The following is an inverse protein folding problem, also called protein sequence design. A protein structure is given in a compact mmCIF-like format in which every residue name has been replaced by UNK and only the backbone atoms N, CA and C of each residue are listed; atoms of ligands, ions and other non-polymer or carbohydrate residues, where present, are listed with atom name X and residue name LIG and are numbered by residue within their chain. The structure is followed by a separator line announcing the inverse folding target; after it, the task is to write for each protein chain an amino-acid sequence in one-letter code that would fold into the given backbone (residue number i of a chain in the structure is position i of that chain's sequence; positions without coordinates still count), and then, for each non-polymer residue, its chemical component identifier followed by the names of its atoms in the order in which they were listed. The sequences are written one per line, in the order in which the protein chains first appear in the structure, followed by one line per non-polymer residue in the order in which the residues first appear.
data_IF_380873199266
#
_entry.id   IF_380873199266
#
_cell.length_a   1.000
_cell.length_b   1.000
_cell.length_c   1.000
_cell.angle_alpha   90.00
_cell.angle_beta   90.00
_cell.angle_gamma   90.00
#
_symmetry.space_group_name_H-M   'P 1'
#
loop_
_entity.id
_entity.type
_entity.pdbx_description
1 polymer ?
#
# COMPACT_ATOMS: atom_id res chain seq x y z
N UNK A 1 22.25 38.83 12.60
CA UNK A 1 21.22 38.07 12.25
C UNK A 1 21.05 36.70 13.02
N UNK A 2 20.59 36.68 14.24
CA UNK A 2 20.43 35.59 15.02
C UNK A 2 19.21 35.90 16.01
N UNK A 3 18.27 36.65 15.63
CA UNK A 3 16.96 36.67 16.73
C UNK A 3 15.55 36.37 15.43
N UNK A 4 15.88 35.83 14.38
CA UNK A 4 14.21 35.68 13.62
C UNK A 4 14.56 33.82 13.82
N UNK A 5 15.10 32.68 14.14
CA UNK A 5 14.45 31.68 13.99
C UNK A 5 14.13 31.31 15.65
N UNK A 6 14.23 32.20 16.74
CA UNK A 6 13.47 31.95 18.20
C UNK A 6 11.99 32.49 17.37
N UNK A 7 11.82 33.59 17.11
CA UNK A 7 10.36 33.97 17.14
C UNK A 7 9.68 33.61 16.27
N UNK A 8 10.49 33.01 15.11
CA UNK A 8 9.52 31.79 14.34
C UNK A 8 9.31 30.61 14.47
N UNK A 9 9.98 29.89 15.79
CA UNK A 9 9.93 28.65 16.53
C UNK A 9 8.79 28.89 17.40
N UNK A 10 8.71 30.04 17.89
CA UNK A 10 7.66 30.56 18.95
C UNK A 10 5.98 30.97 18.48
N UNK A 11 5.98 31.26 17.11
CA UNK A 11 4.85 31.73 16.34
C UNK A 11 4.37 30.55 16.02
N UNK A 12 2.79 29.72 16.23
CA UNK A 12 2.39 29.04 15.98
C UNK A 12 2.14 28.66 14.87
N UNK A 13 1.97 29.76 13.80
CA UNK A 13 1.49 29.97 12.41
C UNK A 13 3.03 29.39 11.50
N UNK A 14 4.15 30.22 11.96
CA UNK A 14 5.18 29.96 11.40
C UNK A 14 5.89 28.41 11.55
N UNK A 15 5.42 27.89 12.54
CA UNK A 15 5.44 26.53 12.89
C UNK A 15 4.88 25.54 12.68
N UNK A 16 3.85 25.90 12.04
CA UNK A 16 2.64 25.01 11.08
C UNK A 16 3.22 25.17 9.41
N UNK A 17 3.36 26.10 9.22
CA UNK A 17 3.99 26.49 7.50
C UNK A 17 5.60 26.11 6.95
N UNK A 18 6.16 26.37 8.43
CA UNK A 18 7.18 25.60 8.11
C UNK A 18 6.93 23.89 8.37
N UNK A 19 6.85 23.64 6.91
CA UNK A 19 6.98 21.82 6.42
C UNK A 19 8.06 21.51 7.27
N UNK A 20 7.95 20.73 7.74
CA UNK A 20 9.00 20.20 8.86
C UNK A 20 10.08 19.20 8.04
N UNK A 21 11.16 20.29 7.90
CA UNK A 21 12.65 19.74 6.94
C UNK A 21 13.27 18.30 6.98
N UNK A 22 12.86 17.85 8.31
CA UNK A 22 13.91 16.97 9.30
C UNK A 22 13.19 16.53 10.01
N UNK A 23 11.69 16.01 10.08
CA UNK A 23 12.01 14.42 10.84
C UNK A 23 12.98 13.68 9.62
N UNK A 24 13.98 13.77 10.13
CA UNK A 24 14.37 12.56 9.80
C UNK A 24 13.98 11.30 10.23
N UNK A 25 12.80 10.89 8.93
CA UNK A 25 12.39 9.50 9.71
C UNK A 25 13.62 8.46 9.66
N UNK A 26 13.65 8.03 10.87
CA UNK A 26 14.01 7.06 11.06
C UNK A 26 13.32 6.14 10.70
N UNK A 27 12.89 5.69 9.87
CA UNK A 27 12.18 5.00 8.58
C UNK A 27 12.50 3.72 9.42
N UNK A 28 11.55 2.98 10.30
CA UNK A 28 11.99 1.92 11.25
C UNK A 28 12.40 1.02 10.78
N UNK A 29 13.83 0.78 10.46
CA UNK A 29 14.67 -0.01 10.65
C UNK A 29 14.52 -1.79 10.99
N UNK A 30 13.18 -1.74 10.88
CA UNK A 30 12.23 -3.08 11.09
C UNK A 30 11.23 -3.15 10.10
N UNK A 31 10.80 -3.10 9.19
CA UNK A 31 10.28 -3.20 8.00
C UNK A 31 10.20 -5.30 8.69
N UNK A 32 8.75 -5.35 8.63
CA UNK A 32 8.39 -6.43 9.19
C UNK A 32 9.22 -7.31 8.71
N UNK A 33 9.74 -8.40 9.52
CA UNK A 33 11.31 -9.46 9.45
C UNK A 33 10.10 -10.47 9.05
N UNK A 34 10.34 -11.50 8.12
CA UNK A 34 9.73 -12.54 8.09
C UNK A 34 11.12 -13.45 7.97
N UNK A 35 10.91 -14.84 8.75
CA UNK A 35 12.14 -15.93 8.83
C UNK A 35 11.79 -16.97 7.30
N UNK A 36 10.48 -17.13 7.44
CA UNK A 36 9.94 -18.37 6.77
C UNK A 36 9.50 -17.99 5.42
N UNK A 37 9.57 -18.72 4.16
CA UNK A 37 9.10 -18.56 3.30
C UNK A 37 7.14 -18.44 3.70
N UNK A 38 6.53 -17.36 3.29
CA UNK A 38 4.89 -17.54 3.43
C UNK A 38 4.66 -16.89 4.70
N UNK A 39 5.30 -16.98 5.98
CA UNK A 39 4.86 -16.34 7.28
C UNK A 39 4.16 -14.93 6.83
N UNK A 40 4.86 -13.91 6.11
CA UNK A 40 4.18 -12.68 6.25
C UNK A 40 4.34 -12.41 4.31
N UNK A 41 3.10 -11.96 4.10
CA UNK A 41 3.20 -11.21 2.55
C UNK A 41 2.92 -9.53 2.91
N UNK A 42 3.52 -8.78 2.27
CA UNK A 42 3.32 -7.19 2.28
C UNK A 42 1.97 -7.36 0.66
N UNK A 43 1.13 -6.67 0.52
CA UNK A 43 -0.14 -6.64 0.00
C UNK A 43 -0.04 -5.14 -0.25
N UNK A 44 -0.24 -4.59 -1.72
CA UNK A 44 -0.70 -3.65 -2.10
C UNK A 44 -1.31 -3.81 -3.03
N UNK A 45 -2.32 -2.27 -3.75
CA UNK A 45 -3.07 -2.09 -4.62
C UNK A 45 -2.51 -1.27 -5.71
N UNK A 46 -1.69 -1.58 -6.99
CA UNK A 46 -1.60 -0.76 -8.16
C UNK A 46 -2.35 -0.23 -9.35
N UNK A 47 -2.64 1.07 -9.58
CA UNK A 47 -3.37 0.90 -10.43
C UNK A 47 -4.19 2.42 -10.65
N UNK A 48 -4.83 2.86 -11.05
CA UNK A 48 -5.28 2.26 -12.29
C UNK A 48 -4.65 2.23 -13.42
N UNK A 49 -4.73 0.88 -13.61
CA UNK A 49 -4.04 0.67 -15.46
C UNK A 49 -5.13 1.07 -16.46
N UNK A 50 -4.97 1.97 -17.48
CA UNK A 50 -5.68 1.75 -18.97
C UNK A 50 -5.75 0.65 -19.85
N UNK A 51 -6.52 0.09 -20.18
CA UNK A 51 -6.45 -1.14 -21.17
C UNK A 51 -6.36 -0.57 -22.81
N UNK A 52 -4.71 -0.17 -22.92
CA UNK A 52 -4.77 0.17 -24.54
C UNK A 52 -4.79 -1.33 -25.25
N UNK A 53 -6.09 -0.82 -26.54
CA UNK A 53 -6.48 -1.92 -27.76
C UNK A 53 -7.96 -2.17 -27.39
N UNK A 54 -8.54 -2.07 -26.57
CA UNK A 54 -9.96 -2.17 -25.63
C UNK A 54 -10.82 -1.14 -26.48
N UNK A 55 -11.05 -0.58 -27.29
CA UNK A 55 -11.83 0.54 -28.01
C UNK A 55 -13.54 0.19 -27.38
N UNK A 56 -14.47 0.57 -25.92
CA UNK A 56 -15.58 1.07 -26.10
C UNK A 56 -15.60 2.36 -25.19
N UNK A 57 -17.00 2.85 -25.42
CA UNK A 57 -17.40 4.10 -24.53
C UNK A 57 -17.27 3.68 -23.26
N UNK A 58 -16.51 4.64 -22.65
CA UNK A 58 -16.34 4.27 -21.04
C UNK A 58 -14.79 2.94 -20.56
N UNK A 59 -13.62 3.64 -20.14
CA UNK A 59 -12.60 2.95 -19.93
C UNK A 59 -12.49 2.36 -19.22
N UNK A 60 -12.34 1.18 -19.44
CA UNK A 60 -12.54 -0.01 -17.91
C UNK A 60 -10.87 0.05 -17.83
N UNK A 61 -10.51 0.97 -16.38
CA UNK A 61 -9.56 0.59 -15.73
C UNK A 61 -9.37 -0.83 -14.94
N UNK A 62 -7.99 -1.08 -15.02
CA UNK A 62 -8.41 -2.04 -13.87
C UNK A 62 -6.85 -1.90 -12.97
N UNK A 63 -7.40 -2.45 -11.67
CA UNK A 63 -5.91 -2.68 -10.81
C UNK A 63 -4.95 -3.89 -10.48
N UNK A 64 -4.06 -4.29 -9.96
CA UNK A 64 -3.60 -5.40 -9.73
C UNK A 64 -3.06 -5.44 -8.16
N UNK A 65 -3.93 -6.69 -7.61
CA UNK A 65 -3.04 -7.10 -5.95
C UNK A 65 -1.44 -7.49 -6.99
N UNK A 66 -0.55 -6.23 -5.86
CA UNK A 66 0.64 -7.23 -5.66
C UNK A 66 0.96 -7.79 -3.89
N UNK A 67 1.06 -9.04 -4.47
CA UNK A 67 1.61 -9.98 -3.19
C UNK A 67 3.11 -9.73 -3.00
N UNK A 68 3.92 -9.60 -2.29
CA UNK A 68 5.30 -9.70 -2.10
C UNK A 68 5.01 -10.54 -0.68
N UNK A 69 6.07 -11.99 -0.91
CA UNK A 69 6.72 -12.68 0.50
C UNK A 69 8.28 -11.72 0.76
N UNK A 70 7.81 -11.59 2.28
CA UNK A 70 8.67 -10.55 3.32
C UNK A 70 9.75 -11.06 3.42
N UNK A 71 10.33 -12.70 2.95
CA UNK A 71 11.09 -13.12 3.23
C UNK A 71 11.94 -13.71 2.00
N UNK A 72 11.29 -14.03 1.40
CA UNK A 72 11.93 -14.13 -0.10
C UNK A 72 11.94 -13.15 -1.05
N UNK A 73 11.05 -11.76 -0.84
CA UNK A 73 11.08 -11.41 -1.94
C UNK A 73 9.93 -11.80 -3.26
N UNK A 74 9.93 -12.88 -3.38
CA UNK A 74 8.48 -13.69 -4.21
C UNK A 74 7.28 -13.03 -4.36
N UNK A 75 7.07 -12.53 -5.97
CA UNK A 75 5.96 -11.74 -5.67
C UNK A 75 5.10 -12.64 -6.57
N UNK A 76 3.39 -12.33 -6.19
CA UNK A 76 2.58 -12.88 -6.78
C UNK A 76 1.43 -12.07 -6.99
N UNK A 77 0.80 -12.02 -8.29
CA UNK A 77 -0.24 -10.86 -8.78
C UNK A 77 -1.49 -11.05 -9.34
N UNK A 78 -2.40 -10.56 -9.04
CA UNK A 78 -3.85 -10.65 -9.86
C UNK A 78 -4.72 -9.19 -9.94
N UNK A 79 -5.02 -9.57 -11.32
CA UNK A 79 -6.04 -8.59 -11.96
C UNK A 79 -7.47 -8.62 -11.29
N UNK A 80 -7.94 -7.34 -10.74
CA UNK A 80 -9.25 -7.23 -10.47
C UNK A 80 -9.71 -5.74 -11.09
N UNK A 81 -10.77 -5.59 -11.24
CA UNK A 81 -11.53 -4.54 -11.44
C UNK A 81 -11.18 -2.83 -11.12
N UNK A 82 -11.23 -1.83 -11.53
CA UNK A 82 -10.73 -0.65 -10.57
C UNK A 82 -12.06 -0.42 -10.01
N UNK A 83 -12.21 0.25 -8.88
CA UNK A 83 -13.00 0.54 -7.43
C UNK A 83 -13.51 -1.17 -7.47
N UNK A 84 -12.86 -2.10 -7.33
CA UNK A 84 -13.76 -3.01 -6.99
C UNK A 84 -14.19 -2.99 -5.29
N UNK A 85 -15.08 -3.34 -4.81
CA UNK A 85 -15.63 -3.87 -3.74
C UNK A 85 -14.78 -4.68 -3.19
N UNK A 86 -14.78 -4.47 -1.66
CA UNK A 86 -13.92 -5.54 -0.46
C UNK A 86 -13.96 -7.12 -0.89
N UNK A 87 -15.18 -7.83 -1.00
CA UNK A 87 -15.28 -8.85 -1.36
C UNK A 87 -14.82 -9.32 -2.69
N UNK A 88 -14.65 -8.53 -3.45
CA UNK A 88 -13.79 -8.81 -5.09
C UNK A 88 -12.25 -8.96 -4.78
N UNK A 89 -12.01 -8.02 -3.99
CA UNK A 89 -10.63 -8.31 -3.19
C UNK A 89 -10.35 -9.38 -2.53
N UNK A 90 -11.11 -10.15 -1.94
CA UNK A 90 -11.22 -11.48 -0.83
C UNK A 90 -11.23 -12.30 -1.67
N UNK A 91 -11.78 -12.32 -2.46
CA UNK A 91 -12.28 -13.61 -3.61
C UNK A 91 -10.68 -13.61 -4.86
N UNK A 92 -9.94 -12.06 -4.83
CA UNK A 92 -8.56 -12.27 -6.26
C UNK A 92 -7.50 -12.82 -4.82
N UNK A 93 -7.75 -12.43 -3.74
CA UNK A 93 -6.62 -13.38 -3.14
C UNK A 93 -6.86 -14.36 -2.35
N UNK A 94 -7.74 -14.80 -2.32
CA UNK A 94 -8.22 -16.49 -2.13
C UNK A 94 -7.89 -17.19 -3.37
N UNK A 95 -7.72 -16.54 -4.64
CA UNK A 95 -7.79 -16.96 -5.87
C UNK A 95 -6.21 -17.42 -5.74
N UNK A 96 -5.21 -16.14 -4.94
CA UNK A 96 -3.63 -16.02 -5.13
C UNK A 96 -3.45 -17.53 -4.02
N UNK A 97 -3.99 -17.22 -2.94
CA UNK A 97 -3.55 -18.00 -2.10
C UNK A 97 -3.86 -19.73 -2.37
N UNK A 98 -5.24 -20.30 -2.61
CA UNK A 98 -5.57 -21.26 -3.58
C UNK A 98 -4.26 -22.01 -4.58
N UNK A 99 -3.95 -20.70 -5.67
CA UNK A 99 -2.53 -21.29 -6.35
C UNK A 99 -1.08 -21.51 -5.80
N UNK A 100 -0.81 -21.03 -4.29
CA UNK A 100 0.49 -20.73 -4.07
C UNK A 100 0.74 -21.09 -2.83
N UNK A 101 -0.59 -21.39 -1.72
CA UNK A 101 -0.98 -21.40 -0.38
C UNK A 101 -1.13 -20.13 0.00
N UNK A 102 -1.61 -20.54 1.69
CA UNK A 102 -2.03 -19.46 2.26
C UNK A 102 -1.30 -18.81 3.50
N UNK A 103 -0.66 -17.64 3.83
CA UNK A 103 0.24 -17.23 4.25
C UNK A 103 -0.45 -16.80 5.56
N UNK A 104 0.65 -17.10 6.52
CA UNK A 104 0.23 -16.95 8.42
C UNK A 104 -0.49 -15.40 8.47
N UNK A 105 0.47 -14.31 7.91
CA UNK A 105 0.29 -12.88 7.88
C UNK A 105 -0.01 -11.74 6.70
N UNK A 106 -0.84 -11.14 6.93
CA UNK A 106 -0.93 -9.70 5.64
C UNK A 106 -0.47 -8.66 5.99
N UNK A 107 -0.15 -8.22 5.69
CA UNK A 107 0.39 -6.40 5.53
C UNK A 107 -0.06 -5.53 4.22
N UNK A 108 -0.69 -4.86 5.12
CA UNK A 108 -1.45 -3.81 3.82
C UNK A 108 -1.04 -2.19 4.20
N UNK A 109 -1.41 -1.26 4.06
CA UNK A 109 -1.69 0.13 4.21
C UNK A 109 -3.36 0.25 4.42
N UNK A 110 -3.24 1.32 4.65
CA UNK A 110 -4.98 1.56 5.22
C UNK A 110 -5.72 1.98 4.60
N UNK A 111 -5.70 0.85 3.49
CA UNK A 111 -7.03 1.46 2.06
C UNK A 111 -8.37 0.93 2.68
N UNK A 112 -9.24 1.26 2.39
CA UNK A 112 -10.80 0.60 3.39
C UNK A 112 -10.77 -0.21 3.14
N UNK A 113 -10.58 -0.77 1.71
CA UNK A 113 -11.06 -1.99 1.08
C UNK A 113 -10.61 -3.14 2.10
N UNK A 114 -9.34 -3.12 2.98
CA UNK A 114 -8.92 -3.80 3.71
C UNK A 114 -9.52 -4.35 5.09
N UNK A 115 -10.23 -3.24 5.42
CA UNK A 115 -10.39 -3.20 6.72
C UNK A 115 -12.17 -2.88 6.57
N UNK A 116 -13.15 -3.22 5.71
CA UNK A 116 -14.17 -3.19 5.71
C UNK A 116 -14.55 -4.93 6.03
N UNK A 117 -15.62 -5.05 6.85
CA UNK A 117 -16.24 -6.38 7.81
C UNK A 117 -17.40 -6.16 6.29
N UNK A 118 -17.54 -7.70 6.12
CA UNK A 118 -18.11 -8.40 5.42
C UNK A 118 -19.93 -7.89 5.91
#
# INVERSE_FOLDING_TARGET
MRTSLRVQNACPVCVAQRGIRTRRHTLGKKLARSVEPWELMGLDLIGPFVQSGVRPMGHESVMAIIGVCASSGFIVQRKIENHCPAHKLVEGLDSIFMEHGYCLGVLSDDDQRYHSTP
#
